data_IF_022385068981
#
_entry.id   IF_022385068981
#
_cell.length_a   1.000
_cell.length_b   1.000
_cell.length_c   1.000
_cell.angle_alpha   90.00
_cell.angle_beta   90.00
_cell.angle_gamma   90.00
#
_symmetry.space_group_name_H-M   'P 1'
#
loop_
_entity.id
_entity.type
_entity.pdbx_description
1 polymer ?
#
# COMPACT_ATOMS: atom_id res chain seq x y z
N UNK A 1 10.77 20.30 18.14
CA UNK A 1 12.03 20.08 17.77
C UNK A 1 12.39 19.47 16.83
N UNK A 2 11.84 18.04 16.72
CA UNK A 2 12.29 16.52 16.18
C UNK A 2 12.15 16.91 14.36
N UNK A 3 12.38 17.99 13.71
CA UNK A 3 12.47 18.16 12.57
C UNK A 3 13.85 18.13 11.82
N UNK A 4 14.65 18.17 12.62
CA UNK A 4 16.02 18.60 12.08
C UNK A 4 16.94 17.17 11.73
N UNK A 5 16.67 16.10 13.18
CA UNK A 5 17.42 14.69 12.88
C UNK A 5 17.60 13.92 11.76
N UNK A 6 16.72 14.17 11.04
CA UNK A 6 16.01 13.45 9.81
C UNK A 6 16.96 13.60 9.09
N UNK A 7 16.93 15.11 8.54
CA UNK A 7 17.71 15.67 7.55
C UNK A 7 19.17 15.34 7.21
N UNK A 8 19.27 15.40 8.43
CA UNK A 8 21.22 14.88 8.49
C UNK A 8 21.68 13.64 8.25
N UNK A 9 21.03 12.82 8.15
CA UNK A 9 21.21 11.25 7.78
C UNK A 9 20.56 10.77 6.42
N UNK A 10 19.92 11.71 5.75
CA UNK A 10 19.39 11.70 4.34
C UNK A 10 20.71 11.96 3.74
N UNK A 11 20.98 13.51 4.04
CA UNK A 11 21.96 14.77 3.59
C UNK A 11 23.50 13.65 3.29
N UNK A 12 23.75 12.98 3.85
CA UNK A 12 25.21 11.82 4.20
C UNK A 12 25.18 10.60 3.38
N UNK A 13 24.40 9.94 2.84
CA UNK A 13 23.89 9.10 1.86
C UNK A 13 24.08 9.72 0.37
N UNK A 14 23.45 10.75 0.46
CA UNK A 14 23.47 11.21 -1.12
C UNK A 14 24.94 11.53 -1.54
N UNK A 15 26.32 11.95 -0.65
CA UNK A 15 27.64 12.18 -1.17
C UNK A 15 28.16 11.03 -1.56
N UNK A 16 27.99 9.69 -1.32
CA UNK A 16 28.98 8.75 -1.49
C UNK A 16 28.78 8.28 -2.79
N UNK A 17 27.77 8.06 -3.34
CA UNK A 17 27.09 7.05 -4.77
C UNK A 17 27.34 7.77 -6.30
N UNK A 18 27.81 6.90 -7.28
CA UNK A 18 28.16 7.79 -8.66
C UNK A 18 26.51 7.75 -9.65
N UNK A 19 26.49 8.39 -10.25
CA UNK A 19 25.70 9.44 -11.01
C UNK A 19 24.95 8.57 -11.76
N UNK A 20 25.05 6.98 -11.98
CA UNK A 20 24.25 6.34 -12.97
C UNK A 20 23.28 5.32 -11.87
N UNK A 21 23.77 5.06 -10.36
CA UNK A 21 23.26 4.17 -9.40
C UNK A 21 22.11 5.29 -8.94
N UNK A 22 22.55 6.28 -8.59
CA UNK A 22 21.57 7.47 -8.49
C UNK A 22 20.13 7.72 -9.09
N UNK A 23 20.12 7.30 -10.82
CA UNK A 23 19.04 7.28 -11.06
C UNK A 23 17.53 6.40 -10.50
N UNK A 24 18.77 5.03 -11.09
CA UNK A 24 17.63 4.15 -10.49
C UNK A 24 17.62 4.08 -9.07
N UNK A 25 17.85 4.45 -8.07
CA UNK A 25 17.26 4.49 -6.94
C UNK A 25 16.58 5.48 -6.63
N UNK A 26 16.91 7.17 -7.41
CA UNK A 26 15.91 7.88 -7.64
C UNK A 26 14.10 7.39 -8.14
N UNK A 27 14.29 6.36 -9.04
CA UNK A 27 13.11 6.14 -9.44
C UNK A 27 12.33 5.15 -8.49
N UNK A 28 13.33 4.09 -8.34
CA UNK A 28 12.80 3.17 -6.96
C UNK A 28 11.84 4.17 -5.89
N UNK A 29 13.03 5.25 -5.52
CA UNK A 29 12.22 5.46 -4.15
C UNK A 29 11.29 6.87 -4.58
N UNK A 30 10.67 7.29 -5.77
CA UNK A 30 9.26 8.03 -6.26
C UNK A 30 8.39 6.83 -6.14
N UNK A 31 8.77 5.62 -6.64
CA UNK A 31 8.00 4.61 -6.38
C UNK A 31 7.58 3.94 -4.88
N UNK A 32 8.44 3.59 -4.36
CA UNK A 32 8.35 3.12 -2.78
C UNK A 32 8.09 4.13 -1.96
N UNK A 33 7.09 4.59 -1.79
CA UNK A 33 6.99 5.32 -0.61
C UNK A 33 6.23 4.89 0.64
N UNK A 34 7.22 4.72 1.37
CA UNK A 34 7.05 3.53 2.75
C UNK A 34 7.01 4.13 3.63
N UNK A 35 5.47 3.77 4.48
CA UNK A 35 5.26 4.12 5.86
C UNK A 35 3.62 3.13 6.23
N UNK A 36 4.04 2.83 7.43
CA UNK A 36 2.98 1.93 7.88
C UNK A 36 3.17 0.27 8.29
N UNK A 37 3.55 -0.30 9.21
CA UNK A 37 3.97 -1.53 9.61
C UNK A 37 2.65 -2.55 9.48
N UNK A 38 2.56 -3.09 8.67
CA UNK A 38 1.65 -4.40 9.10
C UNK A 38 2.30 -5.32 7.86
N UNK A 39 2.49 -6.78 7.84
CA UNK A 39 3.51 -7.48 6.64
C UNK A 39 2.14 -8.31 6.34
N UNK A 40 1.48 -7.87 5.18
CA UNK A 40 0.94 -8.66 3.88
C UNK A 40 1.77 -10.13 4.19
N UNK A 41 1.21 -11.02 3.94
CA UNK A 41 2.58 -12.80 3.57
C UNK A 41 3.01 -12.28 2.41
N UNK A 42 4.03 -12.04 2.44
CA UNK A 42 4.94 -11.65 1.00
C UNK A 42 5.39 -12.78 -0.03
N UNK A 43 4.97 -14.26 0.69
CA UNK A 43 5.14 -14.94 -0.44
C UNK A 43 3.97 -15.05 -1.64
N UNK A 44 2.92 -14.67 -1.25
CA UNK A 44 2.27 -14.71 -2.01
C UNK A 44 1.93 -13.68 -3.33
N UNK A 45 2.70 -12.25 -2.93
CA UNK A 45 2.47 -10.70 -3.57
C UNK A 45 3.82 -10.81 -4.43
N UNK A 46 5.14 -11.94 -4.07
CA UNK A 46 6.41 -11.40 -4.54
C UNK A 46 6.41 -11.64 -6.06
N UNK A 47 6.11 -12.91 -6.42
CA UNK A 47 6.50 -13.14 -8.04
C UNK A 47 5.57 -11.98 -8.66
N UNK A 48 4.33 -11.84 -8.69
CA UNK A 48 3.96 -10.71 -9.30
C UNK A 48 4.25 -9.00 -9.30
N UNK A 49 5.06 -8.44 -7.66
CA UNK A 49 5.53 -7.60 -8.38
C UNK A 49 7.32 -7.68 -8.85
N UNK A 50 8.13 -8.38 -8.80
CA UNK A 50 8.87 -8.52 -10.00
C UNK A 50 8.31 -8.01 -11.28
N UNK A 51 7.23 -9.18 -11.93
CA UNK A 51 6.57 -8.54 -13.16
C UNK A 51 6.09 -7.47 -13.31
N UNK A 52 5.48 -6.88 -12.01
CA UNK A 52 4.89 -5.57 -12.40
C UNK A 52 5.81 -4.58 -12.32
N UNK A 53 7.42 -4.71 -11.58
CA UNK A 53 8.35 -3.85 -12.04
C UNK A 53 8.85 -3.76 -13.18
N UNK A 54 8.95 -5.16 -14.01
CA UNK A 54 9.60 -5.41 -15.35
C UNK A 54 8.48 -4.86 -16.32
N UNK A 55 7.24 -4.94 -16.15
CA UNK A 55 6.33 -3.93 -17.00
C UNK A 55 6.18 -2.36 -17.21
N UNK A 56 6.46 -1.72 -15.47
CA UNK A 56 6.71 -0.44 -15.17
C UNK A 56 7.64 0.06 -16.30
N UNK A 57 9.15 -0.83 -16.12
CA UNK A 57 10.49 -0.57 -16.60
C UNK A 57 10.12 -0.36 -18.60
N UNK A 58 9.45 -1.42 -18.42
CA UNK A 58 9.46 -1.98 -20.29
C UNK A 58 8.27 -1.06 -20.64
N UNK A 59 7.47 -0.74 -19.88
CA UNK A 59 6.51 0.43 -20.54
C UNK A 59 5.38 -0.51 -21.12
N UNK A 60 5.32 -1.74 -20.63
CA UNK A 60 4.60 -2.93 -21.40
C UNK A 60 3.13 -2.81 -20.38
N UNK A 61 1.81 -3.67 -21.32
CA UNK A 61 0.42 -3.66 -20.59
C UNK A 61 0.82 -4.78 -20.12
N UNK A 62 0.29 -5.54 -18.62
CA UNK A 62 -0.06 -6.81 -18.57
C UNK A 62 -1.58 -6.86 -18.20
N UNK A 63 -1.80 -8.20 -18.31
CA UNK A 63 -3.14 -8.93 -18.11
C UNK A 63 -3.28 -10.04 -16.23
N UNK A 64 -4.14 -9.25 -15.65
CA UNK A 64 -4.36 -9.62 -14.51
C UNK A 64 -5.71 -10.60 -15.04
N UNK A 65 -5.72 -11.64 -13.81
CA UNK A 65 -6.67 -12.86 -13.61
C UNK A 65 -6.93 -11.60 -11.73
N UNK A 66 -7.92 -11.13 -11.73
CA UNK A 66 -8.01 -10.65 -10.19
C UNK A 66 -9.52 -10.44 -9.79
N UNK A 67 -9.55 -10.93 -8.63
CA UNK A 67 -10.94 -10.88 -7.85
C UNK A 67 -10.43 -9.59 -7.44
N UNK A 68 -11.31 -8.57 -7.19
CA UNK A 68 -12.04 -7.33 -6.31
C UNK A 68 -12.97 -7.49 -5.34
N UNK A 69 -12.13 -6.28 -4.49
CA UNK A 69 -13.22 -6.13 -3.27
C UNK A 69 -14.40 -6.76 -3.53
N UNK A 70 -15.24 -7.61 -2.69
CA UNK A 70 -16.30 -8.09 -2.69
C UNK A 70 -16.85 -8.50 -4.03
N UNK A 71 -16.14 -9.21 -4.37
CA UNK A 71 -16.76 -9.70 -5.95
C UNK A 71 -16.16 -11.46 -5.27
N UNK A 72 -16.96 -12.59 -5.72
CA UNK A 72 -17.02 -13.79 -5.38
C UNK A 72 -16.07 -14.78 -6.94
N UNK A 73 -16.33 -14.07 -8.06
CA UNK A 73 -15.57 -14.64 -8.91
C UNK A 73 -14.54 -13.37 -9.51
N UNK A 74 -13.11 -14.02 -9.91
CA UNK A 74 -12.19 -13.40 -10.28
C UNK A 74 -12.36 -12.84 -12.21
N UNK A 75 -11.24 -12.33 -12.74
CA UNK A 75 -12.54 -11.77 -13.84
C UNK A 75 -10.81 -11.25 -14.69
N UNK A 76 -10.83 -11.13 -15.77
CA UNK A 76 -9.64 -11.08 -16.62
C UNK A 76 -9.45 -9.18 -16.92
N UNK A 77 -8.35 -8.72 -16.57
CA UNK A 77 -8.22 -7.04 -16.89
C UNK A 77 -6.65 -6.90 -17.24
N UNK A 78 -7.06 -6.40 -18.69
CA UNK A 78 -5.44 -5.70 -19.04
C UNK A 78 -5.84 -4.55 -18.60
N UNK A 79 -4.73 -4.06 -17.82
CA UNK A 79 -3.98 -3.07 -17.58
C UNK A 79 -2.69 -2.45 -17.93
N UNK A 80 -2.55 -1.05 -17.89
CA UNK A 80 -1.19 -0.29 -18.45
C UNK A 80 -0.69 -0.01 -17.02
N UNK A 81 0.30 -0.69 -16.44
CA UNK A 81 0.28 -0.09 -15.45
C UNK A 81 1.45 1.11 -15.25
N UNK A 82 0.79 2.06 -14.58
CA UNK A 82 1.64 3.48 -14.26
C UNK A 82 2.47 3.56 -13.05
N UNK A 83 2.29 3.39 -11.91
CA UNK A 83 3.01 2.89 -10.56
C UNK A 83 2.44 1.76 -10.01
N UNK A 84 3.74 1.18 -9.05
CA UNK A 84 3.39 0.46 -8.07
C UNK A 84 3.04 1.43 -6.73
N UNK A 85 2.79 1.31 -5.57
CA UNK A 85 2.62 2.11 -4.21
C UNK A 85 2.61 1.04 -3.38
N UNK A 86 3.56 1.58 -1.73
CA UNK A 86 3.09 0.67 -0.70
C UNK A 86 2.26 1.52 -0.08
N UNK A 87 1.17 1.20 0.77
CA UNK A 87 0.69 1.99 1.56
C UNK A 87 -0.22 0.77 2.46
N UNK A 88 -0.55 1.02 4.13
CA UNK A 88 -1.15 0.23 4.87
C UNK A 88 -0.74 -0.70 4.65
N UNK A 89 0.63 -1.47 4.99
CA UNK A 89 0.96 -2.54 4.81
C UNK A 89 0.90 -3.41 3.71
N UNK A 90 0.37 -3.13 2.64
CA UNK A 90 -0.10 -3.73 1.53
C UNK A 90 0.75 -2.69 0.19
N UNK A 91 0.94 -4.07 -0.94
CA UNK A 91 1.22 -3.27 -2.21
C UNK A 91 0.15 -3.10 -3.03
N UNK A 92 -0.33 -2.17 -3.67
CA UNK A 92 -0.98 -1.67 -5.18
C UNK A 92 -0.38 -1.41 -6.15
N UNK A 93 -0.82 -1.68 -7.75
CA UNK A 93 0.00 -1.26 -8.92
C UNK A 93 -1.57 -0.46 -8.68
N UNK A 94 -1.51 0.88 -9.08
CA UNK A 94 -2.21 1.69 -10.24
C UNK A 94 -1.85 1.73 -12.04
N UNK A 95 -2.85 1.55 -12.31
CA UNK A 95 -2.70 1.43 -14.32
C UNK A 95 -4.00 2.31 -14.56
N UNK A 96 -4.40 2.05 -16.16
CA UNK A 96 -5.01 2.03 -16.75
C UNK A 96 -5.33 1.29 -17.10
N UNK A 97 -7.22 0.81 -16.96
CA UNK A 97 -7.56 -0.23 -16.97
C UNK A 97 -8.61 -0.67 -17.91
N UNK A 98 -8.47 -1.70 -19.29
CA UNK A 98 -9.27 -0.93 -20.39
C UNK A 98 -10.28 -1.64 -20.34
N UNK A 99 -10.81 -2.51 -19.20
CA UNK A 99 -12.20 -3.35 -19.24
C UNK A 99 -12.93 -2.04 -18.33
N UNK A 100 -12.23 -1.20 -17.94
CA UNK A 100 -13.21 0.29 -17.39
C UNK A 100 -12.97 1.01 -17.72
N UNK A 101 -12.04 1.73 -18.89
CA UNK A 101 -11.94 2.64 -19.44
C UNK A 101 -11.35 3.93 -18.67
N UNK A 102 -10.75 3.24 -17.45
CA UNK A 102 -10.34 4.81 -16.54
C UNK A 102 -9.28 3.77 -15.50
N UNK A 103 -8.57 4.66 -14.81
CA UNK A 103 -6.92 4.54 -13.38
C UNK A 103 -7.83 3.83 -12.90
N UNK A 104 -7.22 2.73 -12.40
CA UNK A 104 -7.91 1.93 -11.16
C UNK A 104 -6.53 1.68 -10.19
N UNK A 105 -6.89 1.58 -9.16
CA UNK A 105 -5.96 0.71 -8.41
C UNK A 105 -6.20 -0.73 -7.81
N UNK A 106 -5.39 -1.10 -7.91
CA UNK A 106 -5.41 -3.02 -7.80
C UNK A 106 -4.20 -2.88 -6.58
N UNK A 107 -5.01 -3.67 -5.15
CA UNK A 107 -3.67 -4.55 -5.18
C UNK A 107 -3.15 -5.56 -5.53
N UNK A 108 -2.22 -6.13 -5.43
CA UNK A 108 -1.25 -7.06 -4.89
C UNK A 108 -2.06 -8.23 -3.98
N UNK A 109 -2.07 -9.59 -3.54
CA UNK A 109 -2.42 -10.64 -2.63
C UNK A 109 -3.49 -10.51 -2.71
N UNK A 110 -4.47 -10.30 -4.15
CA UNK A 110 -5.48 -10.69 -5.28
C UNK A 110 -5.34 -10.40 -6.55
N UNK A 111 -4.21 -10.51 -7.33
CA UNK A 111 -3.63 -10.74 -8.43
C UNK A 111 -3.65 -12.60 -8.30
N UNK A 112 -4.36 -13.19 -9.06
CA UNK A 112 -4.25 -14.84 -9.12
C UNK A 112 -3.49 -14.75 -10.60
N UNK A 113 -3.38 -14.59 -11.57
CA UNK A 113 -2.16 -14.76 -12.28
C UNK A 113 -1.67 -13.09 -12.96
N UNK A 114 -0.85 -13.28 -13.65
CA UNK A 114 -0.36 -12.22 -14.18
C UNK A 114 0.85 -12.79 -15.24
N UNK A 115 0.55 -11.95 -16.55
CA UNK A 115 1.23 -12.37 -17.80
C UNK A 115 1.73 -10.85 -18.41
N UNK A 116 2.60 -10.80 -19.08
CA UNK A 116 3.31 -9.39 -19.44
C UNK A 116 2.11 -9.19 -21.15
N UNK A 117 2.04 -8.52 -21.63
CA UNK A 117 1.70 -8.31 -23.42
C UNK A 117 2.54 -7.45 -23.80
N UNK A 118 2.90 -7.79 -25.00
CA UNK A 118 3.98 -7.21 -26.16
C UNK A 118 3.47 -6.06 -26.99
N UNK A 119 1.93 -6.05 -25.58
CA UNK A 119 1.46 -4.02 -26.19
C UNK A 119 2.16 -2.88 -25.09
N UNK A 120 3.10 -2.20 -26.03
CA UNK A 120 3.24 -0.76 -25.03
C UNK A 120 2.10 -0.09 -24.69
N UNK A 121 2.47 1.07 -23.33
CA UNK A 121 1.59 1.88 -23.67
C UNK A 121 2.90 2.81 -23.12
N UNK A 122 1.72 4.25 -23.43
CA UNK A 122 2.21 5.65 -22.50
C UNK A 122 1.24 5.97 -21.52
N UNK A 123 2.10 6.89 -20.53
CA UNK A 123 1.31 7.05 -18.81
C UNK A 123 1.07 8.77 -19.78
N UNK A 124 -0.39 9.17 -19.79
CA UNK A 124 -0.82 10.62 -20.43
C UNK A 124 -0.01 11.67 -19.38
N UNK A 125 0.63 12.94 -19.76
CA UNK A 125 1.08 13.91 -19.63
C UNK A 125 0.76 14.29 -17.97
N UNK A 126 -1.03 14.73 -18.55
CA UNK A 126 -1.88 15.50 -17.77
C UNK A 126 -2.19 14.01 -16.45
N UNK A 127 -1.50 13.16 -16.42
CA UNK A 127 -1.80 12.31 -14.69
C UNK A 127 -0.74 12.76 -14.22
N UNK A 128 -1.50 13.28 -13.13
CA UNK A 128 -1.05 13.34 -11.73
C UNK A 128 -1.21 12.38 -10.67
N UNK A 129 -0.67 11.52 -10.04
CA UNK A 129 -0.12 11.19 -9.40
C UNK A 129 -0.50 11.09 -8.34
N UNK A 130 -0.01 12.30 -7.64
CA UNK A 130 -0.37 12.73 -6.56
C UNK A 130 -1.92 13.22 -5.72
N UNK A 131 -2.58 13.95 -7.32
CA UNK A 131 -3.90 14.36 -7.08
C UNK A 131 -4.81 12.84 -7.20
N UNK A 132 -4.51 11.73 -8.12
CA UNK A 132 -4.83 10.41 -8.20
C UNK A 132 -5.06 9.97 -6.64
N UNK A 133 -4.06 9.71 -6.12
CA UNK A 133 -3.92 8.73 -4.45
C UNK A 133 -4.39 9.42 -3.82
N UNK A 134 -4.46 11.26 -3.64
CA UNK A 134 -5.40 12.20 -2.81
C UNK A 134 -6.86 11.93 -2.73
N UNK A 135 -7.08 11.59 -3.84
CA UNK A 135 -8.93 11.09 -4.30
C UNK A 135 -9.20 9.75 -4.48
N UNK A 136 -8.31 9.05 -3.77
CA UNK A 136 -8.89 7.49 -3.53
C UNK A 136 -9.19 7.21 -2.06
N UNK A 137 -10.58 6.39 -1.71
CA UNK A 137 -11.73 6.25 -1.01
C UNK A 137 -11.02 5.49 -0.39
N UNK A 138 -9.77 4.43 -0.62
CA UNK A 138 -9.10 3.60 -0.22
C UNK A 138 -7.77 4.48 0.79
N UNK A 139 -7.43 5.35 0.74
CA UNK A 139 -6.26 6.03 1.57
C UNK A 139 -7.24 6.76 2.35
N UNK A 140 -8.74 7.30 2.45
CA UNK A 140 -9.18 8.06 3.09
C UNK A 140 -10.55 7.09 4.13
N UNK A 141 -10.80 6.08 3.60
CA UNK A 141 -12.02 5.82 4.48
C UNK A 141 -11.05 4.95 5.68
N UNK A 142 -11.34 5.23 6.78
CA UNK A 142 -11.32 4.49 8.13
C UNK A 142 -12.45 3.66 8.36
N UNK A 143 -12.09 2.99 8.69
CA UNK A 143 -13.28 1.94 10.04
C UNK A 143 -12.82 1.78 11.08
N UNK A 144 -13.43 2.57 12.44
CA UNK A 144 -12.74 2.85 13.49
C UNK A 144 -12.99 1.16 14.15
N UNK A 145 -11.83 0.44 14.47
CA UNK A 145 -11.81 -0.67 14.82
C UNK A 145 -11.85 -0.69 16.37
N UNK A 146 -12.45 -1.63 16.97
CA UNK A 146 -12.54 -1.72 18.86
C UNK A 146 -11.92 -3.10 18.83
N UNK A 147 -11.01 -2.91 20.02
CA UNK A 147 -10.77 -3.96 20.40
C UNK A 147 -10.64 -4.04 22.33
N UNK A 148 -11.57 -5.17 23.16
CA UNK A 148 -11.74 -5.54 23.90
C UNK A 148 -10.60 -6.53 24.93
N UNK A 149 -9.36 -5.48 25.56
CA UNK A 149 -8.37 -6.51 26.23
C UNK A 149 -9.36 -6.80 28.03
N UNK A 150 -9.06 -7.88 27.86
CA UNK A 150 -9.50 -8.67 29.56
C UNK A 150 -8.45 -8.04 30.53
N UNK A 151 -8.87 -7.91 31.75
CA UNK A 151 -8.37 -7.43 33.00
C UNK A 151 -6.47 -8.20 32.57
N UNK A 152 -6.48 -9.06 32.32
CA UNK A 152 -4.60 -9.79 32.21
C UNK A 152 -4.22 -9.09 31.86
N UNK A 153 -4.93 -8.40 30.29
CA UNK A 153 -3.99 -7.97 29.06
C UNK A 153 -4.03 -6.07 29.02
N UNK A 154 -4.75 -5.66 29.89
CA UNK A 154 -4.86 -4.28 30.33
C UNK A 154 -3.95 -3.57 30.39
N UNK A 155 -2.99 -3.62 31.13
CA UNK A 155 -1.60 -3.51 30.98
C UNK A 155 -0.48 -3.17 29.70
N UNK A 156 -1.28 -4.04 28.87
CA UNK A 156 -0.77 -4.13 27.33
C UNK A 156 -1.48 -3.09 26.53
N UNK A 157 -2.72 -2.85 27.01
CA UNK A 157 -3.22 -1.89 26.18
C UNK A 157 -2.78 -0.49 26.80
N UNK A 158 -2.43 -0.48 28.10
CA UNK A 158 -2.29 1.21 28.54
C UNK A 158 -0.46 1.22 28.22
N UNK A 159 0.25 0.48 27.86
CA UNK A 159 1.64 0.61 27.30
C UNK A 159 1.83 1.15 26.13
N UNK A 160 0.38 0.90 25.69
CA UNK A 160 0.81 1.29 23.83
C UNK A 160 -0.65 2.44 23.57
N UNK A 161 -0.76 3.09 24.46
CA UNK A 161 -1.77 4.38 24.93
C UNK A 161 -1.61 5.62 23.93
N UNK A 162 -0.52 5.38 23.12
CA UNK A 162 -0.18 6.42 21.85
C UNK A 162 -0.43 5.73 20.09
N UNK A 163 -1.15 4.80 20.22
CA UNK A 163 -1.43 3.85 19.12
C UNK A 163 -2.64 3.87 19.06
N UNK A 164 -3.64 4.38 20.04
CA UNK A 164 -5.32 4.58 19.97
C UNK A 164 -5.67 5.80 19.66
N UNK A 165 -6.66 5.84 18.90
CA UNK A 165 -7.48 7.32 19.13
C UNK A 165 -8.15 7.22 20.30
N UNK A 166 -8.89 6.63 20.95
CA UNK A 166 -9.29 6.77 22.48
C UNK A 166 -9.39 5.31 22.85
N UNK A 167 -9.32 5.22 24.23
CA UNK A 167 -8.81 4.00 25.52
C UNK A 167 -10.20 4.48 26.47
N UNK A 168 -11.08 3.41 27.14
CA UNK A 168 -12.09 3.66 27.69
C UNK A 168 -11.55 2.16 28.69
N UNK A 169 -11.10 2.62 30.09
CA UNK A 169 -11.16 1.46 31.33
C UNK A 169 -12.44 1.55 31.97
N UNK A 170 -12.71 -0.14 31.77
CA UNK A 170 -14.05 -0.78 32.30
C UNK A 170 -13.96 -1.27 33.84
N UNK A 171 -15.10 -0.72 34.25
CA UNK A 171 -15.30 -1.37 36.11
C UNK A 171 -14.79 -2.57 36.35
N UNK A 172 -14.99 -3.72 35.60
CA UNK A 172 -14.16 -4.83 35.65
C UNK A 172 -12.77 -4.75 35.74
N UNK A 173 -12.01 -4.06 35.58
CA UNK A 173 -10.17 -3.94 34.77
C UNK A 173 -10.28 -4.54 33.53
N UNK A 174 -10.87 -4.29 32.45
CA UNK A 174 -11.02 -4.46 31.26
C UNK A 174 -10.68 -3.10 30.36
N UNK A 175 -10.34 -3.21 29.07
CA UNK A 175 -9.98 -2.03 28.27
C UNK A 175 -10.38 -2.45 27.10
N UNK A 176 -11.68 -1.15 26.44
CA UNK A 176 -11.73 -0.92 25.06
C UNK A 176 -10.98 -0.05 24.84
N UNK A 177 -10.48 -0.11 23.26
CA UNK A 177 -9.60 1.03 23.01
C UNK A 177 -10.39 0.58 21.21
N UNK A 178 -10.15 2.20 21.09
CA UNK A 178 -10.47 2.22 19.19
C UNK A 178 -9.65 3.06 18.30
N UNK A 179 -9.41 2.59 17.37
CA UNK A 179 -8.30 3.11 16.19
C UNK A 179 -8.77 3.10 14.94
N UNK A 180 -8.20 3.95 13.95
CA UNK A 180 -8.78 4.29 12.61
C UNK A 180 -8.26 2.68 11.96
N UNK A 181 -8.71 1.84 11.35
CA UNK A 181 -8.00 0.76 10.12
C UNK A 181 -8.60 0.95 8.51
N UNK A 182 -7.78 0.94 7.61
CA UNK A 182 -8.36 1.02 6.42
C UNK A 182 -9.52 -0.14 5.72
N UNK A 183 -9.32 -0.68 5.90
CA UNK A 183 -10.36 -1.43 5.93
C UNK A 183 -10.89 -3.00 7.28
N UNK A 184 -11.53 -3.60 6.63
CA UNK A 184 -11.78 -4.84 7.60
C UNK A 184 -11.04 -5.97 7.73
N UNK A 185 -10.41 -6.08 6.54
CA UNK A 185 -9.32 -7.18 6.16
C UNK A 185 -8.14 -6.92 7.33
N UNK A 186 -7.62 -5.54 7.58
CA UNK A 186 -6.60 -5.31 8.54
C UNK A 186 -7.46 -5.28 9.79
N UNK A 187 -8.89 -4.57 9.85
CA UNK A 187 -9.28 -4.96 11.52
C UNK A 187 -9.45 -6.77 11.55
N UNK A 188 -9.60 -7.71 10.95
CA UNK A 188 -9.38 -9.16 11.29
C UNK A 188 -8.19 -9.83 11.38
N UNK A 189 -7.09 -9.18 11.54
CA UNK A 189 -5.79 -9.58 11.50
C UNK A 189 -4.66 -9.14 12.35
N UNK A 190 -5.70 -8.90 13.48
CA UNK A 190 -5.59 -7.74 14.75
C UNK A 190 -5.59 -8.21 16.14
#
# INVERSE_FOLDING_TARGET
MYQEAGRGALAKLDNVLPDEQRREVAWARQTLLAMGMHQADPGIAAPYLEKLWEALHERQRVRLLYRGQNQAEASQRDVDPYVLVHGWGRQYCLGYCHLRQSIRTFRVDRILDLQLLAQPFEIPAEFDLQTYVASQPYFERRIQARLHFGPEAALQALDNRSHWDSLEEQPDGSIIVAFDVPDIEIAATI
#
